data_IF_276628814930
#
_entry.id   IF_276628814930
#
_cell.length_a   1.000
_cell.length_b   1.000
_cell.length_c   1.000
_cell.angle_alpha   90.00
_cell.angle_beta   90.00
_cell.angle_gamma   90.00
#
_symmetry.space_group_name_H-M   'P 1'
#
loop_
_entity.id
_entity.type
_entity.pdbx_description
1 polymer ?
#
# COMPACT_ATOMS: atom_id res chain seq x y z
N UNK A 1 -1.79 18.75 -3.28
CA UNK A 1 -0.70 18.15 -2.95
C UNK A 1 -1.34 16.21 -2.70
N UNK A 2 -1.46 15.98 -3.93
CA UNK A 2 -1.98 14.72 -3.74
C UNK A 2 -0.72 13.14 -3.88
N UNK A 3 -0.89 12.77 -2.51
CA UNK A 3 0.58 11.63 -2.30
C UNK A 3 -0.41 10.60 -2.75
N UNK A 4 0.60 10.13 -3.99
CA UNK A 4 0.62 8.45 -3.83
C UNK A 4 0.94 7.84 -2.66
N UNK A 5 -0.21 6.08 -2.91
CA UNK A 5 0.33 5.57 -1.85
C UNK A 5 1.27 5.07 -1.48
N UNK A 6 1.74 4.67 -0.68
CA UNK A 6 3.57 4.35 0.16
C UNK A 6 3.90 3.14 -0.88
N UNK A 7 4.31 2.90 -2.11
CA UNK A 7 4.50 1.59 -2.70
C UNK A 7 6.10 1.53 -2.50
N UNK A 8 6.91 0.51 -2.00
CA UNK A 8 7.90 0.38 -1.67
C UNK A 8 8.50 0.44 -3.27
N UNK A 9 7.92 -0.36 -4.63
CA UNK A 9 8.29 0.17 -5.71
C UNK A 9 8.04 0.60 -6.71
N UNK A 10 7.28 2.03 -5.98
CA UNK A 10 6.59 2.73 -7.50
C UNK A 10 8.07 3.91 -7.92
N UNK A 11 9.38 3.88 -7.36
CA UNK A 11 10.35 4.30 -7.86
C UNK A 11 11.20 3.68 -9.04
N UNK A 12 10.92 2.15 -8.83
CA UNK A 12 11.10 0.77 -9.93
C UNK A 12 10.55 1.16 -10.78
N UNK A 13 8.72 1.59 -10.86
CA UNK A 13 7.63 1.80 -11.43
C UNK A 13 8.12 2.83 -12.53
N UNK A 14 8.51 3.68 -11.85
CA UNK A 14 9.05 5.32 -12.87
C UNK A 14 10.41 5.17 -13.40
N UNK A 15 11.32 4.02 -12.91
CA UNK A 15 12.36 3.70 -13.47
C UNK A 15 11.75 3.37 -15.30
N UNK A 16 11.64 1.98 -14.94
CA UNK A 16 10.85 1.53 -16.01
C UNK A 16 9.81 1.93 -17.30
N UNK A 17 8.98 2.83 -16.72
CA UNK A 17 8.24 3.19 -17.66
C UNK A 17 9.04 5.09 -18.14
N UNK A 18 9.90 5.11 -17.35
CA UNK A 18 10.73 5.80 -18.66
C UNK A 18 11.76 5.58 -19.32
N UNK A 19 12.07 4.01 -18.85
CA UNK A 19 12.95 3.61 -20.16
C UNK A 19 12.75 3.22 -20.41
N UNK A 20 11.40 2.90 -21.09
CA UNK A 20 10.17 1.82 -22.20
C UNK A 20 9.73 3.00 -22.78
N UNK A 21 10.12 3.39 -23.83
CA UNK A 21 9.95 4.33 -24.79
C UNK A 21 7.85 3.88 -25.71
N UNK A 22 7.53 3.04 -25.11
CA UNK A 22 6.32 2.67 -25.91
C UNK A 22 5.20 2.99 -24.63
N UNK A 23 3.39 2.94 -25.22
CA UNK A 23 2.33 3.07 -25.43
C UNK A 23 2.21 1.81 -23.99
N UNK A 24 2.64 2.48 -22.72
CA UNK A 24 2.20 1.90 -21.31
C UNK A 24 1.02 1.76 -20.75
N UNK A 25 0.10 0.95 -20.13
CA UNK A 25 -1.04 0.76 -19.55
C UNK A 25 -1.61 0.46 -18.19
N UNK A 26 -0.96 1.75 -17.11
CA UNK A 26 -0.96 1.31 -15.85
C UNK A 26 -2.02 0.55 -15.01
N UNK A 27 -2.23 -0.37 -14.32
CA UNK A 27 -3.13 -1.00 -13.94
C UNK A 27 -2.86 -0.43 -12.71
N UNK A 28 -3.54 -0.01 -11.83
CA UNK A 28 -3.79 0.36 -10.41
C UNK A 28 -4.70 -0.35 -9.54
N UNK A 29 -4.21 -1.22 -8.17
CA UNK A 29 -4.91 -2.00 -7.71
C UNK A 29 -5.83 -1.18 -6.52
N UNK A 30 -6.89 -1.06 -5.82
CA UNK A 30 -7.41 -0.83 -4.74
C UNK A 30 -6.38 -0.57 -3.35
N UNK A 31 -5.95 0.14 -3.05
CA UNK A 31 -5.19 0.31 -1.60
C UNK A 31 -5.64 -0.01 -0.46
N UNK A 32 -4.70 -0.63 -0.05
CA UNK A 32 -4.89 -0.97 1.55
C UNK A 32 -3.82 -0.37 2.25
N UNK A 33 -4.31 0.54 3.49
CA UNK A 33 -3.26 1.72 4.39
C UNK A 33 -2.42 0.96 5.03
N UNK A 34 -1.65 1.63 5.77
CA UNK A 34 -0.53 1.44 6.96
C UNK A 34 -1.30 1.79 8.46
N UNK A 35 -1.16 1.11 9.06
CA UNK A 35 -2.36 1.50 10.36
C UNK A 35 -1.89 1.71 11.58
N UNK A 36 -0.69 1.54 11.91
CA UNK A 36 -0.17 1.30 13.32
C UNK A 36 0.57 2.50 13.78
N UNK A 37 1.18 3.68 12.77
CA UNK A 37 2.26 5.25 13.81
C UNK A 37 0.69 5.72 13.99
N UNK A 38 -1.21 5.69 13.80
CA UNK A 38 -1.65 7.21 13.81
C UNK A 38 -2.34 6.61 14.99
N UNK A 39 -2.41 5.47 15.43
CA UNK A 39 -3.15 4.63 16.40
C UNK A 39 -2.11 5.29 18.11
N UNK A 40 -0.65 5.09 18.00
CA UNK A 40 -0.34 5.31 18.89
C UNK A 40 0.20 7.08 19.06
N UNK A 41 -0.12 7.64 18.30
CA UNK A 41 -0.01 9.11 18.23
C UNK A 41 -1.23 9.66 19.06
N UNK A 42 -2.42 9.16 18.17
CA UNK A 42 -3.67 9.05 19.17
C UNK A 42 -3.66 8.86 20.58
N UNK A 43 -3.48 8.12 20.91
CA UNK A 43 -2.92 7.55 22.30
C UNK A 43 -1.65 8.54 22.94
N UNK A 44 -0.82 8.95 22.65
CA UNK A 44 0.26 9.61 22.84
C UNK A 44 -0.35 11.17 23.40
N UNK A 45 -0.98 12.00 22.43
CA UNK A 45 -1.80 12.87 22.97
C UNK A 45 -2.67 13.15 23.74
N UNK A 46 -3.37 11.56 24.42
CA UNK A 46 -4.59 11.74 25.04
C UNK A 46 -5.00 10.29 26.22
N UNK A 47 -3.37 10.77 27.37
CA UNK A 47 -2.88 10.05 27.58
C UNK A 47 -3.87 9.52 28.82
N UNK A 48 -4.42 10.73 29.39
CA UNK A 48 -5.47 10.54 30.51
C UNK A 48 -6.59 9.95 30.22
N UNK A 49 -7.68 10.29 28.39
CA UNK A 49 -8.71 9.88 28.37
C UNK A 49 -8.68 8.39 27.28
N UNK A 50 -7.84 8.34 26.70
CA UNK A 50 -8.13 7.53 25.67
C UNK A 50 -6.77 5.95 26.08
N UNK A 51 -6.68 4.71 26.74
CA UNK A 51 -5.67 3.96 27.09
C UNK A 51 -5.21 3.08 26.01
N UNK A 52 -6.32 2.96 24.60
CA UNK A 52 -5.90 2.31 23.83
C UNK A 52 -6.57 2.61 22.05
N UNK A 53 -5.99 2.42 21.20
CA UNK A 53 -6.50 2.70 19.91
C UNK A 53 -6.26 2.01 18.72
N UNK A 54 -7.25 1.84 17.76
CA UNK A 54 -7.30 0.75 16.55
C UNK A 54 -7.79 1.31 15.65
N UNK A 55 -6.84 1.42 14.59
CA UNK A 55 -7.56 1.98 13.14
C UNK A 55 -8.03 0.67 12.43
N UNK A 56 -9.08 0.71 11.63
CA UNK A 56 -9.36 -0.79 11.05
C UNK A 56 -10.04 -0.12 9.92
N UNK A 57 -10.70 -0.90 8.69
CA UNK A 57 -10.46 -0.80 7.51
C UNK A 57 -10.76 -1.49 6.24
N UNK A 58 -9.43 -2.64 6.55
CA UNK A 58 -9.30 -3.55 5.74
C UNK A 58 -10.60 -3.93 5.07
N UNK A 59 -10.58 -3.84 3.65
CA UNK A 59 -11.72 -3.91 2.65
C UNK A 59 -12.89 -3.39 3.00
N UNK A 60 -12.78 -2.28 3.83
CA UNK A 60 -13.92 -1.34 3.59
C UNK A 60 -13.57 0.09 2.77
N UNK A 61 -14.38 0.85 2.33
CA UNK A 61 -14.21 2.16 1.49
C UNK A 61 -13.35 3.03 2.18
N UNK A 62 -13.68 3.17 3.81
CA UNK A 62 -13.42 4.40 4.65
C UNK A 62 -12.59 3.31 5.28
N UNK A 63 -11.36 4.18 6.48
CA UNK A 63 -10.80 3.95 7.78
C UNK A 63 -11.75 3.91 8.43
N UNK A 64 -12.08 3.08 9.80
CA UNK A 64 -12.74 3.64 11.26
C UNK A 64 -11.34 3.82 12.00
N UNK A 65 -11.58 4.47 13.12
CA UNK A 65 -10.83 4.38 14.42
C UNK A 65 -12.23 3.86 16.07
N UNK A 66 -11.54 2.97 16.61
CA UNK A 66 -11.99 2.55 17.32
C UNK A 66 -11.29 2.80 18.48
N UNK A 67 -12.06 3.91 19.40
CA UNK A 67 -10.98 3.90 20.69
C UNK A 67 -11.96 3.42 21.98
N UNK A 68 -10.11 2.88 22.33
CA UNK A 68 -10.67 2.44 23.95
C UNK A 68 -10.48 3.46 24.95
N UNK A 69 -11.34 3.96 25.64
CA UNK A 69 -11.36 5.11 26.26
C UNK A 69 -10.71 4.78 28.18
N UNK A 70 -9.94 5.60 28.79
CA UNK A 70 -8.85 5.28 29.73
C UNK A 70 -10.31 5.41 30.81
N UNK A 71 -10.86 3.83 31.46
CA UNK A 71 -11.56 3.65 32.90
C UNK A 71 -11.80 4.66 33.86
N UNK A 72 -13.38 5.56 33.37
CA UNK A 72 -13.21 6.60 34.60
C UNK A 72 -14.24 5.59 35.76
N UNK A 73 -14.83 4.60 35.49
CA UNK A 73 -16.20 4.20 35.97
C UNK A 73 -16.20 2.75 35.04
N UNK A 74 -16.44 1.43 35.84
CA UNK A 74 -17.55 0.29 35.49
C UNK A 74 -18.49 0.00 34.58
N UNK A 75 -19.34 1.52 34.33
CA UNK A 75 -19.94 1.69 33.39
C UNK A 75 -19.73 2.29 32.03
N UNK A 76 -20.33 2.00 30.37
CA UNK A 76 -20.12 2.41 29.62
C UNK A 76 -21.02 4.04 29.41
N UNK A 77 -19.41 4.70 28.83
CA UNK A 77 -20.17 6.21 28.17
C UNK A 77 -21.40 6.23 28.08
N UNK A 78 -22.04 7.14 28.58
CA UNK A 78 -23.17 8.09 27.69
C UNK A 78 -23.03 8.38 26.09
N UNK A 79 -23.87 8.82 25.71
CA UNK A 79 -24.33 8.89 24.38
C UNK A 79 -23.21 10.80 24.12
N UNK A 80 -23.84 10.89 25.15
CA UNK A 80 -22.99 12.84 25.23
C UNK A 80 -21.84 12.49 25.94
N UNK A 81 -21.50 11.82 27.02
CA UNK A 81 -20.19 11.45 26.78
C UNK A 81 -19.00 10.97 25.64
N UNK A 82 -19.73 9.98 24.97
CA UNK A 82 -18.95 9.58 23.80
C UNK A 82 -18.68 10.96 22.77
N UNK A 83 -19.58 11.76 22.55
CA UNK A 83 -19.62 12.56 21.76
C UNK A 83 -18.51 13.99 22.30
N UNK A 84 -18.59 13.88 23.66
CA UNK A 84 -17.49 15.07 24.47
C UNK A 84 -16.15 14.41 24.08
N UNK A 85 -16.15 13.04 24.24
CA UNK A 85 -14.30 12.62 24.44
C UNK A 85 -13.91 12.69 22.47
N UNK A 86 -15.23 12.12 22.11
CA UNK A 86 -15.19 12.39 20.26
C UNK A 86 -14.44 14.10 19.78
N UNK A 87 -15.05 15.06 20.55
CA UNK A 87 -14.69 16.32 20.04
C UNK A 87 -13.56 16.71 20.94
N UNK A 88 -13.05 15.89 21.98
CA UNK A 88 -11.71 16.12 22.60
C UNK A 88 -10.65 15.58 21.75
N UNK A 89 -10.95 14.08 21.46
CA UNK A 89 -9.58 13.42 20.85
C UNK A 89 -9.44 14.29 18.81
N UNK A 90 -10.39 14.48 18.57
CA UNK A 90 -10.63 15.23 17.30
C UNK A 90 -9.39 16.06 16.89
N UNK A 91 -8.63 16.95 17.67
CA UNK A 91 -7.58 17.70 17.16
C UNK A 91 -6.14 16.63 16.86
N UNK A 92 -6.27 15.60 17.56
CA UNK A 92 -5.08 14.65 17.06
C UNK A 92 -5.52 13.98 16.22
N UNK A 93 -6.77 13.45 15.86
CA UNK A 93 -6.83 12.53 14.62
C UNK A 93 -7.06 13.69 13.46
N UNK A 94 -7.22 14.92 13.31
CA UNK A 94 -6.84 15.93 12.08
C UNK A 94 -5.19 15.99 11.82
N UNK A 95 -4.35 15.74 12.97
CA UNK A 95 -3.23 15.65 13.04
C UNK A 95 -2.53 14.28 12.54
N UNK A 96 -2.94 13.28 13.18
CA UNK A 96 -2.79 12.23 12.40
C UNK A 96 -3.35 12.12 11.27
N UNK A 97 -4.63 13.09 10.24
CA UNK A 97 -5.24 12.75 9.25
C UNK A 97 -3.91 13.73 7.80
N UNK A 98 -3.38 14.53 8.60
CA UNK A 98 -2.44 15.42 7.59
C UNK A 98 -1.34 14.60 7.24
N UNK A 99 -1.21 13.31 7.85
CA UNK A 99 0.14 12.67 7.52
C UNK A 99 -0.30 11.22 7.15
N UNK A 100 -1.64 11.13 6.61
CA UNK A 100 -2.49 9.93 6.61
C UNK A 100 -3.20 10.26 5.07
N UNK A 101 -2.94 8.82 4.10
CA UNK A 101 -3.06 9.07 2.71
C UNK A 101 -4.69 9.11 2.76
N UNK A 102 -5.37 9.90 2.22
CA UNK A 102 -6.82 10.03 1.80
C UNK A 102 -7.80 9.15 2.15
N UNK A 103 -7.27 7.84 1.49
CA UNK A 103 -8.09 6.33 1.91
C UNK A 103 -8.09 5.98 3.48
N UNK A 104 -6.96 6.32 3.97
CA UNK A 104 -7.25 5.86 6.12
C UNK A 104 -6.85 7.75 6.49
N UNK A 105 -7.63 8.50 6.34
CA UNK A 105 -8.21 9.73 6.92
C UNK A 105 -9.53 8.98 7.77
N UNK A 106 -9.51 9.37 9.18
CA UNK A 106 -11.00 8.90 9.68
C UNK A 106 -11.39 10.01 9.60
N UNK A 107 -12.48 9.82 9.19
CA UNK A 107 -13.78 11.10 8.99
C UNK A 107 -14.52 10.77 10.63
N UNK A 108 -15.19 11.87 11.12
CA UNK A 108 -15.63 12.05 12.64
C UNK A 108 -16.67 11.10 12.58
N UNK A 109 -17.33 10.93 12.01
CA UNK A 109 -18.85 10.00 11.80
C UNK A 109 -18.17 8.05 12.01
N UNK A 110 -16.53 7.88 11.82
CA UNK A 110 -16.03 6.27 11.74
C UNK A 110 -15.46 6.65 13.07
N UNK A 111 -15.54 7.45 14.39
CA UNK A 111 -14.52 7.15 15.31
C UNK A 111 -15.79 6.79 16.29
N UNK A 112 -15.26 5.10 16.35
CA UNK A 112 -16.26 4.15 17.60
C UNK A 112 -15.76 4.30 19.12
N UNK A 113 -16.45 4.64 19.83
CA UNK A 113 -16.08 4.55 21.00
C UNK A 113 -16.15 3.42 21.69
N UNK A 114 -15.26 2.41 22.18
CA UNK A 114 -15.95 0.77 22.82
C UNK A 114 -16.41 0.88 23.94
N UNK A 115 -17.15 0.11 24.51
CA UNK A 115 -17.94 -0.04 25.44
C UNK A 115 -16.93 -1.05 26.20
N UNK A 116 -15.52 -1.34 26.39
CA UNK A 116 -14.62 -1.99 27.13
C UNK A 116 -13.35 -2.11 26.03
N UNK A 117 -12.81 -2.96 27.07
CA UNK A 117 -11.11 -3.03 26.62
C UNK A 117 -11.12 -4.07 25.38
N UNK A 118 -9.53 -3.31 24.77
CA UNK A 118 -9.17 -3.74 23.62
C UNK A 118 -8.50 -5.39 24.06
N UNK A 119 -8.54 -6.86 23.31
CA UNK A 119 -8.40 -7.47 23.94
C UNK A 119 -6.56 -7.36 23.70
N UNK A 120 -5.90 -7.63 24.78
CA UNK A 120 -3.81 -7.78 25.03
C UNK A 120 -3.11 -9.09 25.17
N UNK A 121 -2.19 -9.34 24.54
CA UNK A 121 -1.32 -10.64 24.89
C UNK A 121 -0.77 -10.13 25.93
N UNK A 122 -0.10 -10.94 26.78
CA UNK A 122 0.30 -11.12 27.82
C UNK A 122 1.46 -9.92 28.02
N UNK A 123 2.14 -9.20 27.14
CA UNK A 123 2.87 -8.67 27.31
C UNK A 123 2.27 -6.87 26.71
N UNK A 124 0.77 -6.68 27.13
CA UNK A 124 0.05 -5.45 26.89
C UNK A 124 -0.07 -5.04 25.04
N UNK A 125 0.56 -5.87 24.17
CA UNK A 125 0.11 -5.64 22.63
C UNK A 125 -1.10 -5.95 22.70
N UNK A 126 -1.80 -5.16 21.69
CA UNK A 126 -3.56 -5.24 21.23
C UNK A 126 -3.49 -6.13 20.73
N UNK A 127 -3.95 -7.32 20.39
CA UNK A 127 -4.29 -8.42 19.63
C UNK A 127 -5.74 -8.25 18.54
N UNK A 128 -5.13 -7.34 17.48
CA UNK A 128 -6.02 -6.73 16.62
C UNK A 128 -6.90 -7.22 16.07
N UNK A 129 -6.84 -8.46 15.41
CA UNK A 129 -7.73 -9.54 15.05
C UNK A 129 -8.61 -10.09 16.00
N UNK A 130 -8.55 -10.38 16.97
CA UNK A 130 -9.11 -10.51 18.03
C UNK A 130 -10.35 -9.74 18.75
N UNK A 131 -9.55 -8.58 18.89
CA UNK A 131 -10.55 -6.79 19.25
C UNK A 131 -11.40 -6.79 18.36
N UNK A 132 -11.64 -7.02 16.76
CA UNK A 132 -12.18 -6.51 15.44
C UNK A 132 -13.20 -7.99 15.61
N UNK A 133 -13.04 -8.87 16.27
CA UNK A 133 -13.51 -9.85 16.35
C UNK A 133 -14.64 -9.64 17.57
N UNK A 134 -14.28 -8.97 18.37
CA UNK A 134 -15.30 -9.27 19.49
C UNK A 134 -15.87 -8.01 19.05
N UNK A 135 -15.72 -6.65 18.82
CA UNK A 135 -16.37 -6.10 18.15
C UNK A 135 -16.74 -5.79 16.88
N UNK A 136 -17.41 -6.93 16.06
CA UNK A 136 -17.40 -6.64 15.11
C UNK A 136 -19.28 -6.34 14.74
N UNK A 137 -20.01 -6.21 15.76
CA UNK A 137 -21.18 -6.01 15.55
C UNK A 137 -21.16 -4.44 15.60
N UNK A 138 -20.70 -3.69 16.27
CA UNK A 138 -20.66 -2.34 17.00
C UNK A 138 -19.66 -1.79 15.48
N UNK A 139 -18.68 -2.50 14.81
CA UNK A 139 -18.17 -2.15 13.50
C UNK A 139 -18.93 -2.60 12.21
N UNK A 140 -19.77 -3.15 11.95
CA UNK A 140 -20.92 -3.01 11.12
C UNK A 140 -21.91 -2.42 11.23
N UNK A 141 -22.08 -1.90 12.15
CA UNK A 141 -23.39 -0.99 12.44
C UNK A 141 -23.05 -0.08 12.19
N UNK A 142 -21.67 0.66 12.62
CA UNK A 142 -20.85 2.26 12.46
C UNK A 142 -20.85 2.36 10.83
N UNK A 143 -20.42 1.45 10.40
CA UNK A 143 -20.56 1.42 8.95
C UNK A 143 -21.86 1.54 8.30
N UNK A 144 -22.63 0.99 8.66
CA UNK A 144 -24.22 1.22 8.32
C UNK A 144 -24.53 2.38 8.35
N UNK A 145 -24.51 3.11 9.39
CA UNK A 145 -24.94 4.39 9.25
C UNK A 145 -24.47 5.42 8.84
N UNK A 146 -22.89 5.23 8.17
CA UNK A 146 -22.03 6.18 7.85
C UNK A 146 -22.42 6.24 6.17
N UNK A 147 -23.46 5.14 5.36
CA UNK A 147 -23.88 4.77 4.56
C UNK A 147 -25.16 5.74 4.13
N UNK A 148 -26.08 5.73 5.11
CA UNK A 148 -27.11 6.54 5.47
C UNK A 148 -26.93 8.49 5.40
N UNK A 149 -25.53 9.03 5.70
CA UNK A 149 -25.47 10.36 5.87
C UNK A 149 -25.01 10.93 5.10
N UNK A 150 -24.43 10.28 3.55
CA UNK A 150 -24.15 10.56 2.38
C UNK A 150 -25.11 10.99 1.50
N UNK A 151 -26.23 10.90 1.64
CA UNK A 151 -27.56 11.19 0.80
C UNK A 151 -28.37 13.03 1.25
N UNK A 152 -27.73 13.69 2.12
CA UNK A 152 -28.29 15.35 2.08
C UNK A 152 -27.27 16.20 1.96
N UNK A 153 -27.11 17.32 1.17
CA UNK A 153 -26.53 18.27 0.39
C UNK A 153 -27.03 19.84 1.06
N UNK A 154 -25.70 20.32 1.31
CA UNK A 154 -26.20 21.56 1.71
C UNK A 154 -24.68 22.52 0.70
N UNK A 155 -25.09 23.93 0.17
CA UNK A 155 -23.95 24.49 -0.49
C UNK A 155 -23.00 25.74 0.07
N UNK A 156 -21.99 26.19 -0.07
CA UNK A 156 -21.70 27.43 -0.31
C UNK A 156 -20.85 27.46 -1.34
N UNK A 157 -20.33 29.11 -1.98
CA UNK A 157 -19.17 29.24 -2.56
C UNK A 157 -18.24 30.07 -2.23
N UNK A 158 -17.01 29.59 -2.91
CA UNK A 158 -16.14 30.31 -2.56
C UNK A 158 -14.84 30.17 -3.49
N UNK A 159 -14.57 30.84 -4.67
CA UNK A 159 -12.74 31.27 -5.52
C UNK A 159 -12.72 29.63 -6.01
N UNK A 160 -13.15 29.23 -7.45
CA UNK A 160 -12.04 28.45 -8.43
C UNK A 160 -10.78 27.99 -8.55
N UNK A 161 -11.20 26.30 -7.88
CA UNK A 161 -10.34 25.46 -8.51
C UNK A 161 -11.09 24.69 -9.57
N UNK A 162 -10.45 24.16 -10.73
CA UNK A 162 -11.75 23.91 -11.56
C UNK A 162 -12.85 22.66 -11.22
N UNK A 163 -14.13 23.16 -10.69
CA UNK A 163 -14.77 22.90 -10.60
C UNK A 163 -14.88 20.94 -11.24
N UNK A 164 -14.91 19.96 -10.21
CA UNK A 164 -15.47 18.82 -10.54
C UNK A 164 -16.78 18.45 -10.17
N UNK A 165 -17.75 18.53 -11.17
CA UNK A 165 -18.74 17.67 -10.74
C UNK A 165 -18.67 16.25 -10.37
N UNK A 166 -19.01 16.18 -9.42
CA UNK A 166 -19.54 15.15 -8.84
C UNK A 166 -20.78 13.99 -8.88
N UNK A 167 -21.35 14.37 -9.92
CA UNK A 167 -22.37 13.65 -10.14
C UNK A 167 -22.49 13.43 -11.79
N UNK A 168 -21.00 14.11 -12.41
CA UNK A 168 -20.47 13.28 -13.94
C UNK A 168 -19.06 12.50 -13.53
N UNK A 169 -19.51 11.45 -13.95
CA UNK A 169 -18.67 10.63 -14.44
C UNK A 169 -17.32 10.85 -15.47
N UNK A 170 -17.96 11.83 -16.46
CA UNK A 170 -16.50 12.67 -17.26
C UNK A 170 -16.12 13.48 -16.54
N UNK A 171 -16.72 14.33 -15.64
CA UNK A 171 -15.85 15.28 -14.99
C UNK A 171 -14.98 15.14 -14.05
N UNK A 172 -15.62 13.77 -13.51
CA UNK A 172 -14.62 13.19 -11.99
C UNK A 172 -13.21 12.66 -13.00
N UNK A 173 -13.33 11.61 -14.38
CA UNK A 173 -12.59 11.01 -14.41
C UNK A 173 -11.70 11.99 -15.52
N UNK A 174 -12.18 13.18 -16.35
CA UNK A 174 -11.02 14.20 -16.80
C UNK A 174 -10.15 15.08 -15.61
N UNK A 175 -10.92 15.14 -14.17
CA UNK A 175 -9.85 15.87 -13.34
C UNK A 175 -8.88 14.48 -12.60
N UNK A 176 -9.50 13.64 -12.59
CA UNK A 176 -8.74 11.89 -11.87
C UNK A 176 -7.17 11.96 -13.06
N UNK A 177 -7.83 12.27 -14.28
CA UNK A 177 -6.67 12.16 -15.78
C UNK A 177 -5.65 13.29 -15.61
N UNK A 178 -6.38 14.44 -15.55
CA UNK A 178 -5.42 15.93 -15.36
C UNK A 178 -5.01 15.85 -14.02
N UNK A 179 -5.00 14.99 -12.75
CA UNK A 179 -4.51 15.49 -11.76
C UNK A 179 -3.22 14.15 -11.73
N UNK A 180 -3.14 13.02 -12.61
CA UNK A 180 -2.32 11.99 -12.68
C UNK A 180 -1.39 12.49 -13.57
N UNK A 181 -1.85 13.13 -14.90
CA UNK A 181 -0.95 13.21 -15.58
C UNK A 181 -0.18 14.16 -15.35
N UNK A 182 -0.27 15.07 -14.11
CA UNK A 182 0.79 16.22 -13.86
C UNK A 182 1.47 15.46 -12.79
N UNK A 183 1.38 14.35 -12.04
CA UNK A 183 2.83 13.99 -11.44
C UNK A 183 3.15 12.76 -11.87
N UNK A 184 2.97 12.12 -12.55
CA UNK A 184 3.14 10.88 -13.19
C UNK A 184 4.56 11.56 -14.82
N UNK A 185 4.34 12.94 -14.92
CA UNK A 185 5.74 13.20 -16.04
C UNK A 185 5.12 12.42 -17.56
N UNK A 186 3.78 12.49 -17.76
CA UNK A 186 3.83 11.68 -19.37
C UNK A 186 3.26 10.24 -19.60
N UNK A 187 1.96 9.72 -18.33
CA UNK A 187 1.50 8.49 -18.85
C UNK A 187 0.32 9.26 -18.90
N UNK A 188 -0.18 9.09 -20.31
CA UNK A 188 -1.37 9.42 -21.21
C UNK A 188 -2.75 8.79 -20.43
N UNK A 189 -3.57 9.70 -19.48
CA UNK A 189 -4.15 9.80 -18.80
C UNK A 189 -5.59 8.44 -19.50
N UNK A 190 -5.47 8.47 -20.58
CA UNK A 190 -6.41 7.54 -21.40
C UNK A 190 -6.14 5.89 -21.24
N UNK A 191 -4.58 5.85 -20.67
CA UNK A 191 -4.19 4.55 -20.56
C UNK A 191 -4.38 4.19 -19.19
N UNK A 192 -4.89 5.09 -18.62
CA UNK A 192 -5.35 4.50 -16.75
C UNK A 192 -6.09 3.39 -16.87
N UNK A 193 -6.23 2.09 -16.10
CA UNK A 193 -7.36 1.35 -16.01
C UNK A 193 -7.12 0.95 -14.26
N UNK A 194 -8.35 1.27 -13.96
CA UNK A 194 -8.86 1.00 -12.66
C UNK A 194 -9.27 -0.81 -12.63
N UNK A 195 -8.54 -1.85 -12.02
CA UNK A 195 -9.05 -2.82 -12.07
C UNK A 195 -8.99 -3.69 -10.28
N UNK A 196 -9.54 -4.51 -9.63
CA UNK A 196 -9.41 -4.80 -8.90
C UNK A 196 -8.53 -6.82 -9.39
N UNK A 197 -7.56 -6.63 -9.62
CA UNK A 197 -6.75 -8.18 -10.47
C UNK A 197 -7.32 -9.04 -9.57
N UNK A 198 -7.88 -9.56 -7.96
CA UNK A 198 -8.15 -10.50 -7.84
C UNK A 198 -9.55 -11.06 -8.46
N UNK A 199 -10.38 -10.51 -9.10
CA UNK A 199 -11.29 -10.69 -10.34
C UNK A 199 -11.22 -11.64 -11.33
N UNK A 200 -11.85 -12.13 -11.99
CA UNK A 200 -11.93 -12.91 -13.47
C UNK A 200 -12.06 -11.13 -14.43
N UNK A 201 -11.21 -11.56 -15.23
CA UNK A 201 -10.84 -10.81 -16.36
C UNK A 201 -10.30 -9.12 -15.87
N UNK A 202 -9.89 -9.44 -14.28
CA UNK A 202 -8.90 -8.50 -13.67
C UNK A 202 -9.98 -6.95 -13.25
N UNK A 203 -11.27 -7.41 -12.91
CA UNK A 203 -12.26 -7.12 -12.91
C UNK A 203 -12.83 -5.68 -13.92
N UNK A 204 -12.09 -5.77 -14.81
CA UNK A 204 -12.48 -5.06 -15.84
C UNK A 204 -13.51 -5.46 -16.94
N UNK A 205 -13.81 -4.64 -17.51
CA UNK A 205 -15.28 -4.76 -18.48
C UNK A 205 -14.83 -6.07 -19.88
N UNK A 206 -15.28 -6.56 -20.71
CA UNK A 206 -14.73 -7.82 -21.58
C UNK A 206 -13.82 -6.73 -22.82
N UNK A 207 -14.48 -5.99 -23.31
CA UNK A 207 -14.17 -4.89 -23.85
C UNK A 207 -12.82 -4.39 -23.75
N UNK A 208 -12.60 -3.96 -22.91
CA UNK A 208 -10.96 -3.32 -22.27
C UNK A 208 -10.25 -4.37 -22.20
N UNK A 209 -10.76 -5.54 -21.54
CA UNK A 209 -9.80 -6.76 -21.20
C UNK A 209 -9.49 -7.52 -22.49
N UNK A 210 -10.34 -7.56 -23.77
CA UNK A 210 -9.90 -8.04 -25.09
C UNK A 210 -9.07 -7.30 -25.39
N UNK A 211 -9.01 -5.31 -25.33
CA UNK A 211 -8.16 -4.64 -25.94
C UNK A 211 -6.40 -4.95 -25.46
N UNK A 212 -6.59 -5.07 -23.87
CA UNK A 212 -5.16 -5.63 -23.26
C UNK A 212 -4.45 -7.53 -23.75
N UNK A 213 -5.47 -8.39 -24.12
CA UNK A 213 -5.40 -9.59 -24.61
C UNK A 213 -4.80 -9.46 -25.96
N UNK A 214 -5.01 -8.26 -26.65
CA UNK A 214 -4.70 -8.52 -28.31
C UNK A 214 -3.61 -7.64 -28.66
N UNK A 215 -2.90 -6.77 -27.35
CA UNK A 215 -1.89 -5.73 -27.18
C UNK A 215 -1.37 -5.95 -26.56
N UNK A 216 -0.93 -6.53 -25.27
CA UNK A 216 -0.10 -6.83 -24.05
C UNK A 216 0.91 -7.54 -24.74
N UNK A 217 2.40 -7.26 -24.66
CA UNK A 217 4.26 -7.77 -24.69
C UNK A 217 4.14 -7.96 -23.75
N UNK A 218 4.49 -7.39 -22.58
CA UNK A 218 5.00 -7.30 -21.44
C UNK A 218 4.38 -6.89 -20.02
N UNK A 219 3.71 -7.55 -19.33
CA UNK A 219 3.65 -7.23 -17.88
C UNK A 219 4.36 -7.10 -16.92
N UNK A 220 4.31 -6.00 -16.36
CA UNK A 220 5.35 -5.87 -15.00
C UNK A 220 4.68 -5.82 -13.83
N UNK A 221 4.70 -7.14 -13.00
CA UNK A 221 3.79 -6.80 -11.82
C UNK A 221 4.32 -6.55 -10.58
N UNK A 222 4.76 -5.20 -10.52
CA UNK A 222 5.30 -4.20 -8.86
C UNK A 222 4.27 -4.06 -7.94
N UNK A 223 2.58 -3.99 -8.14
CA UNK A 223 2.00 -3.80 -7.37
C UNK A 223 1.89 -4.93 -6.18
N UNK A 224 1.98 -4.28 -4.78
CA UNK A 224 1.92 -5.68 -3.94
C UNK A 224 2.48 -4.64 -2.54
N UNK A 225 1.26 -5.26 -1.66
CA UNK A 225 1.11 -4.37 -0.32
C UNK A 225 2.66 -5.04 0.96
N UNK A 226 3.09 -3.92 0.90
CA UNK A 226 4.19 -4.11 1.90
C UNK A 226 3.90 -3.68 3.06
N UNK A 227 3.74 -4.79 4.14
CA UNK A 227 3.41 -4.79 5.19
C UNK A 227 3.84 -5.98 5.98
N UNK A 228 4.97 -6.24 6.55
CA UNK A 228 5.55 -6.92 7.59
C UNK A 228 4.42 -7.47 8.82
N UNK A 229 3.54 -6.68 9.11
CA UNK A 229 2.65 -7.47 10.56
C UNK A 229 1.44 -8.31 9.65
N UNK A 230 1.25 -8.04 8.13
CA UNK A 230 0.57 -9.03 7.97
C UNK A 230 0.54 -10.81 7.89
N UNK A 231 -0.18 -11.58 8.30
CA UNK A 231 0.20 -13.15 8.28
C UNK A 231 -0.20 -13.68 6.68
N UNK A 232 0.23 -14.19 6.65
CA UNK A 232 0.04 -15.18 4.90
C UNK A 232 -1.14 -15.05 3.94
N UNK A 233 -2.36 -15.57 4.76
CA UNK A 233 -3.80 -15.64 4.14
C UNK A 233 -3.91 -14.08 4.01
N UNK A 234 -3.49 -12.89 4.45
CA UNK A 234 -4.30 -12.04 4.06
C UNK A 234 -3.17 -11.23 2.69
N UNK A 235 -2.61 -12.05 1.81
CA UNK A 235 -2.05 -12.10 0.46
C UNK A 235 -3.16 -12.91 -0.54
N UNK A 236 -4.17 -13.56 0.25
CA UNK A 236 -4.68 -14.23 -0.95
C UNK A 236 -5.47 -13.83 -2.06
N UNK A 237 -6.04 -12.46 -2.23
CA UNK A 237 -5.93 -11.89 -3.07
C UNK A 237 -5.02 -11.54 -4.39
N UNK A 238 -3.86 -11.46 -3.82
CA UNK A 238 -2.60 -11.15 -4.13
C UNK A 238 -2.24 -12.50 -5.29
N UNK A 239 -2.43 -13.19 -4.88
CA UNK A 239 -2.48 -14.74 -5.19
C UNK A 239 -2.76 -14.92 -6.56
N UNK A 240 -4.32 -14.60 -5.97
CA UNK A 240 -5.66 -14.73 -7.40
C UNK A 240 -5.19 -13.46 -8.34
N UNK A 241 -4.65 -12.19 -8.73
CA UNK A 241 -4.20 -11.26 -9.09
C UNK A 241 -3.55 -12.07 -9.65
N UNK A 242 -2.06 -12.54 -9.36
CA UNK A 242 -1.10 -13.26 -10.33
C UNK A 242 -1.43 -14.08 -11.08
N UNK A 243 -2.46 -15.25 -10.79
CA UNK A 243 -3.10 -16.18 -11.42
C UNK A 243 -3.68 -15.96 -12.80
N UNK A 244 -4.41 -14.39 -12.38
CA UNK A 244 -5.39 -14.00 -13.55
C UNK A 244 -4.64 -13.08 -14.67
N UNK A 245 -3.42 -12.63 -13.77
CA UNK A 245 -2.44 -12.09 -14.84
C UNK A 245 -1.27 -13.01 -15.59
N UNK A 246 -1.41 -14.22 -15.38
CA UNK A 246 -0.62 -15.38 -16.02
C UNK A 246 -1.70 -15.69 -17.10
N UNK A 247 -3.02 -16.06 -16.40
CA UNK A 247 -3.93 -16.14 -17.90
C UNK A 247 -4.10 -14.97 -18.85
N UNK A 248 -3.97 -13.56 -18.41
CA UNK A 248 -3.78 -12.73 -19.23
C UNK A 248 -2.83 -12.84 -20.28
N UNK A 249 -1.34 -13.20 -19.86
CA UNK A 249 -0.03 -13.44 -20.21
C UNK A 249 -0.21 -14.75 -21.21
N UNK A 250 -0.92 -15.88 -21.01
CA UNK A 250 -1.06 -16.95 -21.58
C UNK A 250 -1.79 -17.14 -22.77
N UNK A 251 -2.57 -16.34 -22.56
CA UNK A 251 -4.30 -16.31 -23.44
C UNK A 251 -4.17 -15.36 -24.97
N UNK A 252 -2.97 -15.05 -24.72
CA UNK A 252 -3.00 -13.61 -25.78
C UNK A 252 -3.34 -14.21 -27.18
N UNK A 253 -3.21 -13.58 -27.75
CA UNK A 253 -3.65 -13.34 -29.81
C UNK A 253 -2.30 -13.23 -30.53
N UNK A 254 -1.15 -12.68 -29.36
CA UNK A 254 -0.21 -12.24 -30.18
C UNK A 254 0.69 -13.71 -30.49
N UNK A 255 1.50 -13.50 -31.29
CA UNK A 255 2.41 -14.77 -32.47
C UNK A 255 3.48 -14.47 -31.77
N UNK A 256 4.28 -13.77 -30.01
CA UNK A 256 5.08 -14.41 -30.07
C UNK A 256 4.57 -14.16 -27.96
N UNK A 257 5.48 -15.09 -27.19
CA UNK A 257 5.32 -15.18 -25.74
C UNK A 257 5.20 -13.57 -24.96
N UNK A 258 3.93 -13.11 -24.30
CA UNK A 258 4.37 -12.83 -23.10
C UNK A 258 5.49 -12.22 -22.22
N UNK A 259 6.23 -11.42 -22.11
CA UNK A 259 7.39 -11.02 -20.94
C UNK A 259 6.57 -11.06 -19.78
N UNK A 260 6.46 -11.72 -18.68
CA UNK A 260 6.53 -11.29 -17.50
C UNK A 260 7.02 -11.30 -16.34
N UNK A 261 6.88 -10.05 -15.96
CA UNK A 261 8.27 -9.27 -14.69
C UNK A 261 7.22 -9.19 -13.00
N UNK A 262 7.89 -9.82 -12.40
CA UNK A 262 7.31 -10.17 -10.91
C UNK A 262 8.47 -9.83 -10.24
N UNK A 263 8.49 -8.45 -9.49
CA UNK A 263 9.14 -7.56 -8.85
C UNK A 263 8.57 -7.98 -7.62
N UNK A 264 9.64 -9.30 -6.83
CA UNK A 264 10.05 -9.87 -5.67
C UNK A 264 10.62 -9.15 -4.80
N UNK A 265 11.12 -9.34 -3.52
CA UNK A 265 11.80 -8.93 -2.56
C UNK A 265 12.84 -9.85 -2.24
N UNK A 266 13.81 -9.05 -1.42
CA UNK A 266 15.25 -10.48 -0.83
C UNK A 266 14.97 -10.67 0.48
N UNK A 267 13.43 -10.62 1.20
CA UNK A 267 13.02 -10.94 2.38
C UNK A 267 12.53 -12.61 1.60
N UNK A 268 12.17 -12.88 0.58
CA UNK A 268 11.93 -13.98 -0.43
C UNK A 268 12.95 -15.56 0.05
N UNK A 269 14.34 -14.94 0.19
CA UNK A 269 15.28 -15.29 0.36
C UNK A 269 16.40 -15.11 1.42
N UNK A 270 15.87 -14.42 2.24
CA UNK A 270 16.24 -13.95 3.69
C UNK A 270 16.63 -15.03 4.93
N UNK A 271 15.95 -15.94 4.90
CA UNK A 271 15.78 -17.23 5.80
C UNK A 271 18.06 -17.92 5.63
N UNK A 272 18.09 -18.20 4.25
CA UNK A 272 19.13 -18.72 3.92
C UNK A 272 20.21 -18.10 4.05
N UNK A 273 20.26 -16.63 5.13
CA UNK A 273 21.54 -15.80 5.21
C UNK A 273 22.56 -16.63 6.54
N UNK A 274 22.02 -17.39 7.46
CA UNK A 274 22.24 -17.36 8.34
C UNK A 274 23.28 -19.18 7.87
N UNK A 275 23.13 -19.92 6.57
CA UNK A 275 23.33 -20.83 6.26
C UNK A 275 24.04 -20.76 5.25
N UNK A 276 24.79 -19.70 4.84
CA UNK A 276 25.52 -19.91 3.13
C UNK A 276 27.04 -19.12 3.43
N UNK A 277 27.59 -19.90 2.67
CA UNK A 277 29.01 -19.53 2.83
C UNK A 277 29.02 -19.07 1.06
N UNK A 278 28.64 -17.58 1.29
CA UNK A 278 28.89 -16.48 0.07
C UNK A 278 27.38 -15.98 -0.33
N UNK A 279 27.44 -15.34 -1.76
CA UNK A 279 25.99 -14.65 -1.97
C UNK A 279 25.02 -15.93 -2.18
N UNK A 280 23.39 -15.38 -2.02
CA UNK A 280 22.76 -15.92 -2.42
C UNK A 280 22.11 -16.59 -4.06
N UNK A 281 22.21 -17.80 -4.21
CA UNK A 281 21.91 -18.06 -5.69
C UNK A 281 21.07 -17.15 -6.48
N UNK A 282 21.20 -17.18 -7.64
CA UNK A 282 19.58 -16.31 -8.80
C UNK A 282 19.32 -17.43 -9.12
N UNK A 283 18.79 -18.51 -8.30
CA UNK A 283 17.78 -19.39 -8.23
C UNK A 283 16.39 -19.53 -8.12
N UNK A 284 15.27 -20.18 -8.19
CA UNK A 284 14.15 -20.26 -7.40
C UNK A 284 14.10 -21.44 -6.16
N UNK A 285 14.21 -21.53 -5.28
CA UNK A 285 14.27 -22.25 -4.17
C UNK A 285 12.34 -22.69 -4.22
N UNK A 286 12.96 -24.24 -2.86
CA UNK A 286 10.92 -24.60 -3.49
C UNK A 286 11.05 -24.91 -1.67
N UNK A 287 11.87 -24.14 -0.73
CA UNK A 287 12.38 -25.08 0.91
C UNK A 287 11.30 -23.76 1.59
N UNK A 288 10.19 -23.80 2.56
CA UNK A 288 9.40 -23.10 3.26
C UNK A 288 10.38 -22.26 4.30
N UNK A 289 11.76 -22.87 4.49
CA UNK A 289 12.70 -22.03 5.25
C UNK A 289 13.59 -21.40 4.78
N UNK A 290 13.42 -21.10 3.49
CA UNK A 290 13.98 -19.79 2.36
C UNK A 290 13.53 -18.84 2.47
N UNK A 291 12.08 -17.93 3.01
CA UNK A 291 11.53 -16.59 3.27
C UNK A 291 12.00 -16.33 4.72
N UNK A 292 12.13 -14.44 4.80
CA UNK A 292 12.01 -14.19 6.61
C UNK A 292 10.64 -14.91 6.66
N UNK A 293 10.87 -15.22 8.61
CA UNK A 293 9.58 -15.97 8.96
C UNK A 293 8.31 -14.90 9.34
N UNK A 294 7.77 -13.89 8.06
CA UNK A 294 6.67 -12.82 8.08
C UNK A 294 5.90 -13.67 6.74
N UNK A 295 4.54 -12.70 6.71
CA UNK A 295 3.94 -13.09 5.92
C UNK A 295 4.42 -12.72 4.70
N UNK A 296 4.54 -11.49 4.64
CA UNK A 296 5.49 -10.38 3.34
C UNK A 296 6.32 -11.16 2.60
N UNK A 297 7.43 -11.76 3.38
CA UNK A 297 7.98 -12.92 2.61
C UNK A 297 7.86 -13.54 2.10
N UNK A 298 7.19 -14.73 3.08
CA UNK A 298 6.35 -15.83 2.92
C UNK A 298 5.41 -15.43 1.35
N UNK A 299 5.15 -14.68 1.25
CA UNK A 299 3.63 -14.04 0.22
C UNK A 299 4.98 -13.62 -1.16
N UNK A 300 6.12 -13.00 -0.98
CA UNK A 300 6.76 -13.01 -1.91
C UNK A 300 7.34 -14.35 -2.80
N UNK A 301 7.75 -15.29 -1.87
CA UNK A 301 8.20 -16.76 -2.15
C UNK A 301 7.30 -17.65 -2.63
N UNK A 302 6.26 -17.50 -2.16
CA UNK A 302 4.77 -18.30 -3.00
C UNK A 302 4.70 -17.82 -4.64
N UNK A 303 4.74 -16.19 -4.28
CA UNK A 303 4.52 -15.67 -5.82
C UNK A 303 5.42 -15.91 -6.24
N UNK A 304 7.20 -16.25 -6.37
CA UNK A 304 7.87 -16.83 -7.37
C UNK A 304 7.73 -18.35 -7.38
N UNK A 305 6.90 -19.27 -6.43
CA UNK A 305 6.93 -20.41 -6.86
C UNK A 305 5.58 -20.74 -7.90
N UNK A 306 4.55 -19.52 -7.87
CA UNK A 306 4.06 -19.06 -8.85
C UNK A 306 3.95 -18.77 -10.30
N UNK A 307 5.08 -17.91 -10.31
CA UNK A 307 5.98 -17.47 -11.56
C UNK A 307 7.00 -18.56 -12.21
N UNK A 308 7.59 -19.63 -11.60
CA UNK A 308 7.92 -20.63 -11.80
C UNK A 308 7.25 -22.03 -12.56
N UNK A 309 6.00 -21.82 -11.88
CA UNK A 309 5.30 -22.56 -12.44
C UNK A 309 4.20 -22.25 -13.82
N UNK A 310 4.10 -21.02 -14.04
CA UNK A 310 4.03 -20.62 -15.04
C UNK A 310 4.21 -20.43 -15.89
N UNK A 311 6.18 -19.97 -15.84
CA UNK A 311 7.26 -20.41 -17.06
C UNK A 311 6.65 -21.61 -17.07
N UNK A 312 6.62 -22.71 -16.56
CA UNK A 312 7.03 -24.30 -16.68
C UNK A 312 6.01 -24.86 -17.74
N UNK A 313 4.66 -24.36 -16.78
CA UNK A 313 3.38 -25.18 -17.86
C UNK A 313 2.32 -24.36 -18.45
N UNK A 314 2.66 -22.60 -18.29
CA UNK A 314 1.73 -22.24 -19.87
C UNK A 314 2.63 -21.48 -20.75
N UNK A 315 4.26 -21.73 -20.29
CA UNK A 315 4.99 -21.12 -21.30
C UNK A 315 5.21 -19.84 -21.49
N UNK A 316 5.50 -18.91 -20.66
CA UNK A 316 5.31 -17.78 -20.23
C UNK A 316 7.01 -17.23 -19.75
N UNK A 317 7.42 -16.30 -20.88
CA UNK A 317 8.44 -15.89 -20.49
C UNK A 317 8.76 -14.76 -19.58
N UNK A 318 9.15 -15.77 -18.33
CA UNK A 318 8.77 -14.74 -16.73
C UNK A 318 10.05 -14.50 -16.36
N UNK A 319 10.16 -12.88 -15.70
CA UNK A 319 11.52 -12.81 -14.84
C UNK A 319 11.02 -12.48 -13.26
N UNK A 320 11.67 -12.73 -12.47
CA UNK A 320 11.94 -12.15 -10.97
C UNK A 320 13.12 -11.82 -10.77
N UNK A 321 12.49 -10.25 -9.92
CA UNK A 321 13.88 -9.33 -9.98
C UNK A 321 13.01 -9.23 -7.90
N UNK A 322 14.50 -9.73 -7.32
CA UNK A 322 14.39 -9.37 -5.81
C UNK A 322 15.47 -8.32 -5.80
N UNK A 323 14.57 -7.30 -4.84
CA UNK A 323 14.61 -6.29 -4.75
C UNK A 323 14.95 -6.04 -3.13
N UNK A 324 16.14 -5.11 -3.12
CA UNK A 324 16.48 -4.95 -1.49
C UNK A 324 15.59 -3.70 -0.78
N UNK A 325 16.08 -3.32 -0.21
CA UNK A 325 15.75 -1.46 0.31
C UNK A 325 16.14 -0.30 -1.09
N UNK A 326 14.98 0.03 -1.12
CA UNK A 326 14.83 1.19 -2.20
C UNK A 326 14.91 2.46 -1.50
N UNK A 327 16.00 3.23 -1.74
CA UNK A 327 15.99 4.67 -1.01
C UNK A 327 15.27 5.80 -1.97
N UNK A 328 15.38 6.83 -1.04
CA UNK A 328 15.21 8.12 -1.96
C UNK A 328 15.80 9.11 -2.80
N UNK A 329 15.23 9.59 -4.22
CA UNK A 329 16.07 9.85 -5.23
C UNK A 329 17.39 10.62 -5.03
N UNK A 330 18.71 10.28 -5.75
CA UNK A 330 19.96 11.19 -4.65
C UNK A 330 20.12 11.96 -6.16
N UNK A 331 19.67 12.31 -7.08
CA UNK A 331 20.26 13.47 -8.34
C UNK A 331 19.31 14.59 -8.59
N UNK A 332 17.94 15.18 -7.97
CA UNK A 332 17.05 15.94 -8.12
C UNK A 332 16.95 16.63 -6.59
N UNK A 333 17.33 17.67 -6.18
CA UNK A 333 16.48 19.21 -5.57
C UNK A 333 15.56 18.66 -5.67
N UNK A 334 14.88 18.05 -4.21
CA UNK A 334 13.61 17.65 -3.53
C UNK A 334 13.17 16.35 -3.78
N UNK A 335 14.33 15.23 -3.80
CA UNK A 335 14.20 13.83 -3.65
C UNK A 335 13.59 13.35 -2.76
N UNK A 336 12.37 12.61 -3.12
CA UNK A 336 11.59 11.99 -1.20
C UNK A 336 11.69 10.61 -1.07
N UNK A 337 12.07 10.72 0.02
CA UNK A 337 12.11 9.07 0.54
C UNK A 337 10.87 9.37 1.47
N UNK A 338 10.22 7.77 1.23
CA UNK A 338 8.56 8.10 2.31
C UNK A 338 9.23 7.74 3.86
N UNK A 339 8.86 9.09 4.18
CA UNK A 339 8.92 9.37 5.74
C UNK A 339 8.43 8.55 6.31
N UNK A 340 7.68 7.81 6.27
CA UNK A 340 6.81 6.44 6.96
C UNK A 340 7.15 5.48 6.75
N UNK A 341 8.56 5.53 6.42
CA UNK A 341 9.08 3.52 6.15
C UNK A 341 10.34 4.01 7.31
N UNK A 342 10.64 2.75 7.83
CA UNK A 342 11.63 2.26 8.94
C UNK A 342 12.77 3.42 8.91
N UNK A 343 13.52 3.62 7.94
CA UNK A 343 14.65 4.34 8.26
C UNK A 343 14.25 5.69 8.06
N UNK A 344 14.01 6.80 7.38
CA UNK A 344 13.74 7.54 7.66
C UNK A 344 12.56 8.03 8.79
N UNK A 345 11.58 7.25 9.25
CA UNK A 345 11.14 7.32 10.62
C UNK A 345 11.96 6.82 11.90
N UNK A 346 13.18 6.63 11.56
CA UNK A 346 13.92 6.37 12.68
C UNK A 346 14.90 8.05 12.74
N UNK A 347 15.41 8.08 11.71
CA UNK A 347 16.03 9.87 11.49
C UNK A 347 14.96 10.49 11.86
N UNK A 348 14.18 10.68 11.77
CA UNK A 348 13.03 11.48 12.03
C UNK A 348 12.51 11.58 13.35
N UNK A 349 12.67 10.31 14.19
CA UNK A 349 11.85 9.91 15.73
C UNK A 349 13.63 10.45 16.21
N UNK A 350 14.52 9.78 15.90
CA UNK A 350 15.95 10.49 16.24
C UNK A 350 16.01 11.97 16.75
N UNK A 351 15.98 12.56 15.51
CA UNK A 351 15.94 14.10 15.74
C UNK A 351 15.13 14.67 16.96
N UNK A 352 13.87 14.08 16.97
CA UNK A 352 13.31 14.90 17.73
C UNK A 352 13.03 13.88 19.28
N UNK A 353 14.28 13.14 19.31
CA UNK A 353 14.44 12.70 20.85
C UNK A 353 15.98 13.49 21.10
N UNK A 354 16.75 13.73 20.45
CA UNK A 354 17.98 14.07 20.47
C UNK A 354 19.02 13.17 20.95
N UNK A 355 18.73 11.84 20.15
CA UNK A 355 19.41 10.93 20.18
C UNK A 355 19.97 9.47 18.91
N UNK A 356 20.77 9.23 18.78
CA UNK A 356 20.48 8.11 18.06
C UNK A 356 20.70 6.57 18.62
N UNK A 357 20.40 5.21 18.03
CA UNK A 357 21.20 4.51 18.72
C UNK A 357 22.55 4.33 18.63
N UNK A 358 22.99 3.43 18.98
CA UNK A 358 24.54 3.14 18.65
C UNK A 358 24.82 2.37 17.98
N UNK A 359 23.46 1.04 17.83
CA UNK A 359 23.68 0.26 16.80
C UNK A 359 22.26 -0.20 16.17
N UNK A 360 22.11 -0.36 14.60
CA UNK A 360 21.14 -0.86 14.22
C UNK A 360 20.92 -2.59 14.14
N UNK A 361 21.82 -3.04 14.46
CA UNK A 361 21.69 -4.28 14.66
C UNK A 361 22.47 -5.24 13.68
N UNK A 362 22.79 -6.82 13.34
CA UNK A 362 24.44 -7.06 12.77
C UNK A 362 23.19 -6.89 11.23
N UNK A 363 21.73 -7.19 11.37
CA UNK A 363 21.52 -7.03 9.81
C UNK A 363 21.26 -5.27 9.27
N UNK A 364 21.54 -4.99 9.48
CA UNK A 364 21.59 -3.57 9.31
C UNK A 364 23.08 -2.58 9.32
N UNK A 365 23.90 -3.62 10.12
CA UNK A 365 25.33 -3.11 10.25
C UNK A 365 26.47 -2.59 8.51
N UNK A 366 25.34 -3.40 7.08
CA UNK A 366 25.58 -2.56 5.83
C UNK A 366 24.65 -2.03 5.28
N UNK A 367 24.87 -0.91 4.72
CA UNK A 367 24.41 -0.30 4.01
C UNK A 367 24.26 -0.72 2.44
N UNK A 368 23.09 -1.58 2.16
CA UNK A 368 22.74 -1.91 0.97
C UNK A 368 21.36 -1.70 0.16
N UNK A 369 21.54 0.05 0.00
CA UNK A 369 20.21 0.15 -1.05
C UNK A 369 20.35 0.67 -2.39
N UNK A 370 19.25 0.64 -3.09
CA UNK A 370 19.07 0.92 -3.95
C UNK A 370 18.64 2.60 -4.32
N UNK A 371 19.45 3.30 -4.64
CA UNK A 371 18.96 4.78 -4.72
C UNK A 371 17.89 4.88 -5.73
N UNK A 372 16.83 5.95 -5.61
CA UNK A 372 16.33 6.16 -7.21
C UNK A 372 16.83 6.77 -7.93
N UNK A 373 17.11 6.84 -8.99
CA UNK A 373 17.66 7.27 -10.36
C UNK A 373 16.67 7.74 -11.28
N UNK A 374 16.24 9.36 -10.69
CA UNK A 374 15.25 10.28 -11.87
C UNK A 374 16.17 11.22 -12.68
N UNK A 375 16.72 10.29 -13.60
CA UNK A 375 17.44 11.31 -14.99
C UNK A 375 16.21 11.42 -15.91
N UNK A 376 15.79 12.63 -16.26
CA UNK A 376 15.40 13.13 -17.48
C UNK A 376 15.81 12.07 -18.92
N UNK A 377 15.27 11.47 -19.37
CA UNK A 377 15.82 11.29 -20.32
C UNK A 377 15.72 12.43 -21.76
N UNK A 378 15.65 13.18 -21.64
CA UNK A 378 16.51 14.22 -22.56
C UNK A 378 17.23 13.54 -23.58
N UNK A 379 16.51 12.65 -24.36
CA UNK A 379 17.70 12.95 -25.69
C UNK A 379 18.02 13.62 -26.15
N UNK A 380 18.92 14.11 -26.31
CA UNK A 380 19.88 15.08 -27.51
C UNK A 380 21.17 14.45 -27.41
N UNK A 381 21.00 13.75 -28.70
CA UNK A 381 22.53 13.58 -29.38
C UNK A 381 22.64 11.95 -28.58
N UNK A 382 22.91 10.98 -29.66
CA UNK A 382 23.10 9.56 -29.41
C UNK A 382 24.57 9.81 -29.32
N UNK A 383 24.74 8.56 -28.32
CA UNK A 383 26.06 7.92 -27.91
C UNK A 383 25.90 6.32 -28.00
N UNK A 384 26.39 6.18 -29.24
CA UNK A 384 26.25 4.36 -29.20
C UNK A 384 27.62 4.26 -27.89
N UNK A 385 26.98 3.08 -26.86
CA UNK A 385 28.16 2.36 -26.07
C UNK A 385 28.47 1.07 -26.83
N UNK A 386 29.63 0.71 -27.25
CA UNK A 386 30.61 -0.37 -27.31
C UNK A 386 30.33 -1.07 -26.47
#
# INVERSE_FOLDING_TARGET
MVTLPPFHGAGIGMYLFWAIPFENIPIAPAAVGIVTAQEHYIVAQNPDVVSGALVIGTQRFQAALLIEPTAVEDEPLSTIQQAELIERIWPSIQEANKEAPAHARIEKALVLILPGPLLRAGKGTIQRAASIAQYRREIDALYANADVIDGEDDGSQGATAPSIDMADMASVNRFINESVGTVTGGLNPENVLEADLSRPLLGLNEATYRGLHDQVSLIIHNAWPVNFNLGLAAFQPQFAGLVNLFRLAAETNLNHAVRFVFVSSVSAVGGLAAGLDGPVPEKVFTSFDTPYPNGYARSKFLSELLCDAAARRLGTDTMILRVGQVAGAVRLSGGEWNRTEWLPSLVIGSKNMGCLPDNLGLQFSEIDWVPLILKPIHSSKGRQIM
#
